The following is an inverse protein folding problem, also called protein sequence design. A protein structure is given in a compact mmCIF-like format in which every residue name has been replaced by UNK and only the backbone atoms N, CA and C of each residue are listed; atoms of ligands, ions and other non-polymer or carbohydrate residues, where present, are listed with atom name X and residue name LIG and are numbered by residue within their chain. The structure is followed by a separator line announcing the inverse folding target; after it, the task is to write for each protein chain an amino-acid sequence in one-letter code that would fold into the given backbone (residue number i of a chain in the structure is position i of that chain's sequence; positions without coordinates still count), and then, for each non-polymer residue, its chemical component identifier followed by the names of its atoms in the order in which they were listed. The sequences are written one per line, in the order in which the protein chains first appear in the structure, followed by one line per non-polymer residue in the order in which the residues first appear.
data_IF_023817178364
#
_entry.id   IF_023817178364
#
_cell.length_a   1.000
_cell.length_b   1.000
_cell.length_c   1.000
_cell.angle_alpha   90.00
_cell.angle_beta   90.00
_cell.angle_gamma   90.00
#
_symmetry.space_group_name_H-M   'P 1'
#
loop_
_entity.id
_entity.type
_entity.pdbx_description
1 polymer ?
#
# COMPACT_ATOMS: atom_id res chain seq x y z
N UNK A 1 -9.66 19.52 -19.52
CA UNK A 1 -9.33 20.02 -18.01
C UNK A 1 -9.55 18.66 -17.28
N UNK A 2 -8.97 18.27 -16.00
CA UNK A 2 -8.73 17.32 -15.20
C UNK A 2 -10.26 17.59 -14.29
N UNK A 3 -11.42 16.33 -14.53
CA UNK A 3 -12.39 15.91 -13.99
C UNK A 3 -11.91 14.71 -12.65
N UNK A 4 -12.61 15.23 -11.74
CA UNK A 4 -13.26 14.20 -10.42
C UNK A 4 -13.83 12.99 -11.03
N UNK A 5 -13.58 11.62 -11.00
CA UNK A 5 -14.46 10.57 -11.39
C UNK A 5 -15.18 10.02 -9.92
N UNK A 6 -16.58 10.83 -10.67
CA UNK A 6 -17.21 9.71 -9.44
C UNK A 6 -17.77 8.04 -9.25
N UNK A 7 -17.79 7.68 -7.96
CA UNK A 7 -18.45 6.39 -7.83
C UNK A 7 -19.48 5.77 -9.29
N UNK A 8 -20.10 6.21 -9.46
CA UNK A 8 -20.88 5.68 -10.64
C UNK A 8 -20.01 5.90 -12.33
N UNK A 9 -18.66 6.66 -12.01
CA UNK A 9 -18.10 6.40 -13.43
C UNK A 9 -16.91 5.68 -13.46
N UNK A 10 -16.42 5.25 -12.12
CA UNK A 10 -15.24 4.26 -11.76
C UNK A 10 -14.97 3.02 -12.54
N UNK A 11 -15.98 2.63 -13.00
CA UNK A 11 -15.64 1.54 -14.19
C UNK A 11 -15.41 2.25 -15.33
N UNK A 12 -15.50 3.17 -15.85
CA UNK A 12 -14.91 3.77 -17.32
C UNK A 12 -13.20 3.83 -17.05
N UNK A 13 -13.02 4.02 -15.91
CA UNK A 13 -11.26 4.44 -15.93
C UNK A 13 -10.54 2.94 -15.55
N UNK A 14 -11.19 1.76 -15.17
CA UNK A 14 -10.47 0.53 -14.83
C UNK A 14 -9.50 0.01 -15.83
N UNK A 15 -9.99 0.11 -17.22
CA UNK A 15 -9.22 -0.45 -18.34
C UNK A 15 -7.98 0.48 -18.18
N UNK A 16 -7.78 1.56 -17.96
CA UNK A 16 -6.29 2.79 -18.01
C UNK A 16 -5.58 2.10 -16.90
N UNK A 17 -5.83 1.74 -15.88
CA UNK A 17 -5.48 1.12 -14.85
C UNK A 17 -4.71 -0.26 -14.87
N UNK A 18 -5.15 -1.17 -15.88
CA UNK A 18 -5.71 -2.39 -15.70
C UNK A 18 -3.86 -2.83 -15.45
N UNK A 19 -3.00 -2.59 -16.18
CA UNK A 19 -1.62 -3.10 -15.86
C UNK A 19 -0.84 -2.79 -14.60
N UNK A 20 -1.09 -1.48 -13.51
CA UNK A 20 -0.65 -1.30 -12.72
C UNK A 20 -1.74 -2.32 -11.92
N UNK A 21 -3.19 -2.17 -12.03
CA UNK A 21 -3.92 -3.27 -10.86
C UNK A 21 -3.41 -4.95 -11.02
N UNK A 22 -2.76 -5.10 -11.90
CA UNK A 22 -2.65 -6.44 -12.12
C UNK A 22 -1.80 -7.29 -10.84
N UNK A 23 -0.85 -6.61 -10.40
CA UNK A 23 -0.13 -6.74 -8.93
C UNK A 23 -0.31 -5.00 -7.91
N UNK A 24 -0.69 -4.27 -8.30
CA UNK A 24 -1.19 -3.12 -6.88
C UNK A 24 -2.69 -3.31 -6.60
N UNK A 25 -2.65 -3.95 -5.53
CA UNK A 25 -3.99 -4.32 -5.05
C UNK A 25 -4.62 -2.90 -4.42
N UNK A 26 -4.10 -1.73 -3.79
CA UNK A 26 -4.46 -0.68 -3.70
C UNK A 26 -5.50 -0.04 -4.74
N UNK A 27 -4.73 0.27 -5.95
CA UNK A 27 -5.69 0.46 -7.36
C UNK A 27 -7.28 -0.32 -7.44
N UNK A 28 -7.16 -1.19 -7.53
CA UNK A 28 -8.69 -2.28 -7.38
C UNK A 28 -9.09 -1.61 -6.09
N UNK A 29 -8.47 -1.35 -4.74
CA UNK A 29 -9.28 -1.44 -3.46
C UNK A 29 -9.80 -0.52 -3.30
N UNK A 30 -9.56 0.99 -4.14
CA UNK A 30 -9.59 2.11 -4.51
C UNK A 30 -11.17 2.53 -5.40
N UNK A 31 -10.86 1.42 -6.17
CA UNK A 31 -12.34 1.73 -7.37
C UNK A 31 -13.37 0.72 -6.60
N UNK A 32 -12.88 -0.51 -6.17
CA UNK A 32 -13.74 -1.38 -5.66
C UNK A 32 -14.63 -0.81 -4.01
N UNK A 33 -14.23 0.28 -3.86
CA UNK A 33 -14.64 1.39 -2.76
C UNK A 33 -14.18 0.73 -1.21
N UNK A 34 -13.33 0.02 -1.30
CA UNK A 34 -13.05 -1.38 0.01
C UNK A 34 -11.83 -0.05 1.00
N UNK A 35 -10.48 0.13 -0.02
CA UNK A 35 -10.18 1.79 0.67
C UNK A 35 -10.61 3.05 -0.39
N UNK A 36 -10.27 4.19 0.43
CA UNK A 36 -10.27 5.41 0.39
C UNK A 36 -9.62 5.67 -0.99
N UNK A 37 -9.80 6.35 -2.06
CA UNK A 37 -8.93 7.27 -3.20
C UNK A 37 -9.98 7.98 -4.06
N UNK A 38 -9.30 8.50 -5.26
CA UNK A 38 -9.59 9.03 -6.08
C UNK A 38 -9.27 9.49 -7.33
N UNK A 39 -9.84 9.07 -8.41
CA UNK A 39 -9.40 9.40 -9.49
C UNK A 39 -9.70 10.70 -10.74
N UNK A 40 -8.60 11.20 -11.47
CA UNK A 40 -8.69 12.48 -11.74
C UNK A 40 -8.34 11.92 -13.51
N UNK A 41 -9.65 12.53 -14.30
CA UNK A 41 -9.40 11.44 -15.88
C UNK A 41 -8.99 12.99 -16.57
N UNK A 42 -8.73 13.12 -17.70
CA UNK A 42 -9.01 13.96 -19.16
C UNK A 42 -10.26 14.22 -19.67
N UNK A 43 -11.28 13.27 -19.58
CA UNK A 43 -12.29 13.52 -19.80
C UNK A 43 -13.18 12.29 -18.71
N UNK A 44 -14.53 12.92 -18.14
CA UNK A 44 -15.68 11.55 -17.54
C UNK A 44 -16.21 10.48 -17.89
N UNK A 45 -16.64 10.77 -19.23
CA UNK A 45 -17.16 9.89 -20.20
C UNK A 45 -16.31 9.75 -21.22
N UNK A 46 -14.81 9.43 -21.48
CA UNK A 46 -14.46 9.03 -22.26
C UNK A 46 -13.07 9.37 -21.72
N UNK A 47 -12.81 8.66 -21.07
CA UNK A 47 -11.27 8.90 -20.03
C UNK A 47 -9.96 8.56 -21.22
N UNK A 48 -8.97 8.70 -21.60
CA UNK A 48 -8.17 8.43 -21.57
C UNK A 48 -6.86 8.33 -21.23
N UNK A 49 -6.44 9.35 -20.39
CA UNK A 49 -5.81 9.06 -18.66
C UNK A 49 -6.24 9.60 -18.10
N UNK A 50 -5.64 9.14 -16.80
CA UNK A 50 -6.28 9.58 -15.44
C UNK A 50 -4.50 9.68 -14.70
N UNK A 51 -5.12 10.58 -13.64
CA UNK A 51 -4.42 9.91 -11.94
C UNK A 51 -5.06 9.24 -11.15
N UNK A 52 -4.61 8.48 -10.37
CA UNK A 52 -5.26 7.81 -8.88
C UNK A 52 -4.65 7.54 -7.80
N UNK A 53 -4.94 8.56 -6.80
CA UNK A 53 -4.17 8.28 -5.86
C UNK A 53 -5.13 7.61 -4.29
N UNK A 54 -4.62 6.40 -4.02
CA UNK A 54 -4.69 5.41 -3.12
C UNK A 54 -3.95 5.30 -1.88
N UNK A 55 -4.14 4.40 -1.45
CA UNK A 55 -3.60 4.17 0.24
C UNK A 55 -2.14 3.98 0.30
N UNK A 56 -2.13 3.67 -0.94
CA UNK A 56 -0.13 3.21 -1.05
C UNK A 56 0.33 3.88 -2.32
N UNK A 57 -0.23 4.99 -2.59
CA UNK A 57 0.38 6.26 -3.49
C UNK A 57 -0.39 6.57 -4.72
N UNK A 58 0.63 7.20 -5.41
CA UNK A 58 -0.02 7.60 -6.07
C UNK A 58 -0.01 7.18 -8.13
N UNK A 59 -0.74 7.33 -8.87
CA UNK A 59 -0.40 6.43 -10.02
C UNK A 59 -1.14 6.85 -11.38
N UNK A 60 -0.31 6.93 -12.46
CA UNK A 60 -0.37 7.78 -13.57
C UNK A 60 -0.78 6.69 -14.90
N UNK A 61 -1.90 6.63 -15.28
CA UNK A 61 -2.23 5.54 -16.43
C UNK A 61 -2.82 6.14 -17.52
N UNK A 62 -2.61 5.23 -18.83
CA UNK A 62 -4.06 5.83 -20.05
C UNK A 62 -2.65 6.28 -21.16
N UNK A 63 -2.54 7.67 -21.48
CA UNK A 63 -2.00 7.53 -23.21
C UNK A 63 -1.99 8.88 -22.50
N UNK A 64 -0.63 9.48 -22.71
CA UNK A 64 -0.18 10.93 -22.44
C UNK A 64 -0.35 11.52 -23.78
N UNK A 65 -0.74 12.70 -23.52
CA UNK A 65 -0.59 13.72 -24.33
C UNK A 65 0.04 15.00 -23.98
N UNK A 66 0.23 16.10 -24.74
CA UNK A 66 1.14 17.05 -24.23
C UNK A 66 0.04 17.85 -23.55
N UNK A 67 -0.92 17.70 -23.96
CA UNK A 67 -1.88 18.73 -22.99
C UNK A 67 -2.13 18.13 -22.18
N UNK A 68 -2.63 16.83 -21.48
CA UNK A 68 -2.54 16.08 -20.23
C UNK A 68 -1.56 16.18 -19.47
N UNK A 69 0.06 16.11 -20.04
CA UNK A 69 0.96 16.25 -19.11
C UNK A 69 1.08 17.98 -18.47
N UNK A 70 0.65 18.44 -19.22
CA UNK A 70 0.37 20.02 -18.67
C UNK A 70 -0.48 20.23 -17.68
N UNK A 71 -1.96 19.45 -18.15
CA UNK A 71 -2.70 19.80 -17.15
C UNK A 71 -2.60 18.97 -15.29
N UNK A 72 -1.97 17.98 -15.52
CA UNK A 72 -1.35 17.10 -14.58
C UNK A 72 -0.17 17.81 -13.82
N UNK A 73 0.68 18.52 -14.17
CA UNK A 73 1.66 19.31 -14.27
C UNK A 73 1.13 20.30 -13.28
N UNK A 74 0.48 21.08 -13.77
CA UNK A 74 -0.70 21.98 -13.58
C UNK A 74 -1.16 21.86 -11.78
N UNK A 75 -1.59 20.47 -12.02
CA UNK A 75 -2.35 19.90 -10.93
C UNK A 75 -1.85 19.46 -9.29
N UNK A 76 -0.66 19.08 -9.91
CA UNK A 76 0.29 18.23 -8.86
C UNK A 76 1.35 19.45 -8.31
N UNK A 77 1.51 20.75 -9.17
CA UNK A 77 2.26 21.87 -8.30
C UNK A 77 0.89 22.78 -7.37
N UNK A 78 -0.27 22.39 -7.66
CA UNK A 78 -1.51 22.97 -6.76
C UNK A 78 -2.03 22.60 -5.57
N UNK A 79 -1.31 20.80 -5.41
CA UNK A 79 -2.33 19.65 -4.33
C UNK A 79 -0.73 19.38 -4.03
N UNK A 80 0.22 19.33 -4.39
CA UNK A 80 1.34 17.83 -4.35
C UNK A 80 2.54 18.81 -4.12
N UNK A 81 3.00 19.66 -4.88
CA UNK A 81 3.84 20.53 -4.38
C UNK A 81 3.93 21.69 -3.75
N UNK A 82 3.27 21.41 -2.63
CA UNK A 82 2.27 23.18 -1.33
C UNK A 82 4.32 22.86 -0.48
N UNK A 83 3.92 23.66 0.79
CA UNK A 83 4.85 23.92 1.56
C UNK A 83 4.55 22.94 2.40
N UNK A 84 3.13 22.44 2.64
CA UNK A 84 2.60 21.26 3.20
C UNK A 84 3.15 19.75 2.90
N UNK A 85 3.54 19.74 1.69
CA UNK A 85 3.42 18.26 1.18
C UNK A 85 4.55 18.66 -0.44
N UNK A 86 5.82 18.13 0.37
CA UNK A 86 6.92 18.17 -0.94
C UNK A 86 7.38 17.25 -1.60
N UNK A 87 6.68 16.20 -1.78
CA UNK A 87 7.08 15.11 -2.15
C UNK A 87 5.59 14.16 -3.12
N UNK A 88 5.82 13.59 -4.18
CA UNK A 88 5.27 13.06 -4.80
C UNK A 88 5.68 11.85 -5.25
N UNK A 89 4.93 10.21 -4.61
CA UNK A 89 5.47 9.00 -4.99
C UNK A 89 4.31 8.32 -5.78
N UNK A 90 4.94 7.97 -7.19
CA UNK A 90 4.05 7.56 -7.63
C UNK A 90 4.26 6.54 -8.70
N UNK A 91 3.59 5.17 -8.82
CA UNK A 91 3.36 4.11 -10.07
C UNK A 91 3.02 5.10 -11.57
N UNK A 92 3.44 4.78 -12.89
CA UNK A 92 3.25 5.14 -14.04
C UNK A 92 3.11 3.97 -14.88
N UNK A 93 2.26 3.59 -16.02
CA UNK A 93 1.95 2.95 -16.96
C UNK A 93 3.32 3.10 -17.94
N UNK A 94 3.44 2.32 -18.69
CA UNK A 94 4.84 2.46 -19.65
C UNK A 94 4.87 3.48 -20.40
N UNK A 95 3.55 3.64 -20.95
CA UNK A 95 3.36 5.04 -21.90
C UNK A 95 4.20 5.94 -21.32
N UNK A 96 4.00 6.35 -20.31
CA UNK A 96 4.48 7.62 -19.58
C UNK A 96 5.31 8.21 -19.27
N UNK A 97 7.04 7.16 -19.32
CA UNK A 97 7.99 6.96 -19.34
C UNK A 97 8.60 8.28 -19.77
N UNK A 98 8.25 8.97 -21.17
CA UNK A 98 8.90 9.52 -21.68
C UNK A 98 8.51 11.14 -21.11
N UNK A 99 7.58 11.36 -20.46
CA UNK A 99 6.96 12.34 -19.95
C UNK A 99 7.18 12.58 -18.88
N UNK A 100 7.88 11.54 -17.60
CA UNK A 100 7.94 12.05 -16.48
C UNK A 100 8.65 13.44 -16.21
N UNK A 101 9.59 13.93 -17.01
CA UNK A 101 10.38 15.27 -16.71
C UNK A 101 9.66 16.25 -16.56
N UNK A 102 8.50 16.38 -17.86
CA UNK A 102 7.96 17.27 -17.80
C UNK A 102 6.23 17.24 -17.31
N UNK A 103 6.32 16.09 -16.65
CA UNK A 103 5.18 15.88 -15.52
C UNK A 103 5.37 16.71 -14.56
N UNK A 104 6.38 16.46 -14.24
CA UNK A 104 7.58 17.10 -12.50
C UNK A 104 7.69 18.12 -12.95
N UNK A 105 8.33 18.83 -13.56
CA UNK A 105 9.02 20.25 -13.90
C UNK A 105 8.79 21.50 -12.96
N UNK A 106 9.32 21.97 -12.29
CA UNK A 106 10.66 21.84 -12.47
C UNK A 106 10.87 20.91 -11.56
N UNK A 107 10.62 20.29 -11.18
CA UNK A 107 11.40 18.80 -10.14
C UNK A 107 11.78 17.58 -10.81
N UNK A 108 12.95 17.31 -10.31
CA UNK A 108 13.59 16.09 -10.78
C UNK A 108 12.70 15.00 -10.53
N UNK A 109 12.63 13.60 -11.41
CA UNK A 109 11.88 12.61 -11.09
C UNK A 109 13.08 11.71 -10.87
N UNK A 110 13.13 10.90 -9.57
CA UNK A 110 14.45 10.02 -9.39
C UNK A 110 13.49 8.58 -9.63
N UNK A 111 13.74 7.53 -10.41
CA UNK A 111 13.44 6.31 -10.26
C UNK A 111 13.83 5.69 -9.08
N UNK A 112 12.95 4.76 -8.03
CA UNK A 112 12.73 3.74 -7.35
C UNK A 112 12.63 2.71 -7.72
N UNK A 113 13.78 1.52 -7.68
CA UNK A 113 13.74 0.35 -7.57
C UNK A 113 12.58 -0.29 -6.61
N UNK A 114 11.30 -0.97 -6.86
CA UNK A 114 10.39 -1.63 -6.28
C UNK A 114 10.62 -3.37 -6.80
N UNK A 115 10.29 -4.20 -5.74
CA UNK A 115 10.23 -5.33 -5.70
C UNK A 115 8.51 -5.90 -5.60
N UNK A 116 7.82 -7.01 -6.06
CA UNK A 116 6.66 -7.36 -5.40
C UNK A 116 6.48 -8.32 -4.88
N UNK A 117 5.80 -9.09 -3.53
CA UNK A 117 6.05 -10.84 -3.97
C UNK A 117 4.91 -10.82 -3.50
N UNK A 118 4.39 -12.40 -3.52
CA UNK A 118 2.84 -12.73 -3.54
C UNK A 118 3.13 -13.82 -2.47
N UNK A 119 2.21 -14.17 -1.25
CA UNK A 119 1.64 -15.64 -0.70
C UNK A 119 0.52 -16.56 -0.95
N UNK A 120 0.74 -17.06 -0.93
CA UNK A 120 -0.24 -18.00 -0.95
C UNK A 120 -0.73 -18.88 0.18
N UNK A 121 -1.90 -19.81 0.47
CA UNK A 121 -1.85 -20.62 1.06
C UNK A 121 -1.33 -21.66 1.44
N UNK A 122 -1.10 -22.32 0.10
CA UNK A 122 -0.18 -23.06 -0.09
C UNK A 122 1.72 -23.09 0.38
N UNK A 123 2.01 -21.98 0.38
CA UNK A 123 3.29 -21.37 0.28
C UNK A 123 3.48 -21.06 1.75
N UNK A 124 2.45 -21.29 2.94
CA UNK A 124 2.21 -21.34 4.34
C UNK A 124 2.13 -22.72 5.16
N UNK A 125 1.99 -23.39 3.92
CA UNK A 125 1.16 -24.79 4.31
C UNK A 125 2.57 -25.59 5.06
N UNK A 126 2.78 -25.74 6.47
CA UNK A 126 3.12 -26.60 7.40
C UNK A 126 4.63 -25.40 7.55
N UNK A 127 4.31 -23.97 7.67
CA UNK A 127 5.05 -23.29 8.23
C UNK A 127 5.28 -22.16 8.99
N UNK A 128 5.49 -22.68 10.53
CA UNK A 128 5.23 -22.13 11.50
C UNK A 128 6.21 -21.06 11.76
N UNK A 129 6.14 -20.10 12.35
CA UNK A 129 7.22 -18.97 12.90
C UNK A 129 6.67 -18.87 14.38
N UNK A 130 7.13 -19.54 15.77
CA UNK A 130 7.24 -19.30 16.53
C UNK A 130 7.39 -17.81 17.51
N UNK A 131 6.56 -17.31 18.43
CA UNK A 131 7.15 -16.09 18.98
C UNK A 131 8.47 -16.64 20.03
N UNK A 132 9.14 -15.66 20.17
CA UNK A 132 10.16 -16.03 20.98
C UNK A 132 9.38 -16.08 22.34
N UNK A 133 10.23 -16.68 23.47
CA UNK A 133 9.50 -16.53 24.71
C UNK A 133 9.11 -14.80 25.76
N UNK A 134 8.31 -14.86 25.86
CA UNK A 134 7.59 -13.70 26.41
C UNK A 134 7.28 -12.42 25.50
N UNK A 135 7.04 -13.09 24.32
CA UNK A 135 6.69 -12.18 23.32
C UNK A 135 5.26 -13.55 22.67
N UNK A 136 3.93 -12.37 22.60
CA UNK A 136 3.06 -12.49 22.47
C UNK A 136 2.10 -12.06 20.94
N UNK A 137 1.71 -13.31 20.38
CA UNK A 137 1.29 -12.37 19.33
C UNK A 137 -0.66 -12.47 19.95
N UNK A 138 -1.00 -11.16 19.69
CA UNK A 138 -2.39 -10.90 19.20
C UNK A 138 -3.47 -9.77 18.50
N UNK A 139 -4.40 -9.81 18.19
CA UNK A 139 -5.19 -9.95 17.11
C UNK A 139 -5.29 -8.03 17.44
N UNK A 140 -4.96 -7.50 16.17
CA UNK A 140 -5.00 -6.18 16.26
C UNK A 140 -6.73 -5.85 15.97
N UNK A 141 -7.81 -5.90 17.30
CA UNK A 141 -8.73 -6.00 17.18
C UNK A 141 -9.56 -4.80 18.16
N UNK A 142 -10.79 -4.47 18.86
CA UNK A 142 -11.09 -3.92 19.23
C UNK A 142 -11.12 -3.93 20.78
N UNK A 143 -10.17 -4.86 21.11
CA UNK A 143 -9.95 -5.24 22.55
C UNK A 143 -8.51 -4.26 22.49
N UNK A 144 -7.36 -4.89 21.88
CA UNK A 144 -6.09 -4.15 21.75
C UNK A 144 -6.29 -2.92 21.76
N UNK A 145 -6.94 -2.18 20.69
CA UNK A 145 -6.67 -0.91 20.10
C UNK A 145 -7.53 -0.20 21.57
N UNK A 146 -8.64 -0.35 22.39
CA UNK A 146 -8.96 0.00 23.60
C UNK A 146 -8.84 -0.43 25.03
N UNK A 147 -7.47 -1.12 24.95
CA UNK A 147 -7.06 -2.00 25.81
C UNK A 147 -6.17 -0.60 26.68
N UNK A 148 -6.68 0.07 27.72
CA UNK A 148 -6.21 1.31 28.70
C UNK A 148 -5.02 0.47 29.23
N UNK A 149 -4.85 -0.78 29.78
CA UNK A 149 -3.36 -1.09 30.01
C UNK A 149 -2.20 -1.59 29.30
N UNK A 150 -2.23 -1.60 28.08
CA UNK A 150 -1.76 -2.02 26.74
C UNK A 150 -0.73 -0.46 26.13
N UNK A 151 0.24 -0.62 25.93
CA UNK A 151 0.64 0.44 25.25
C UNK A 151 1.03 0.40 23.73
N UNK A 152 0.11 0.64 22.85
CA UNK A 152 -0.24 0.34 21.66
C UNK A 152 0.15 1.89 21.14
N UNK A 153 1.44 1.81 19.79
CA UNK A 153 2.08 2.66 18.95
C UNK A 153 0.95 3.31 18.42
N UNK A 154 1.26 5.01 18.36
CA UNK A 154 0.32 5.85 17.39
C UNK A 154 0.72 5.53 16.41
N UNK A 155 1.34 4.83 16.06
CA UNK A 155 1.33 4.37 14.07
C UNK A 155 0.81 3.84 14.11
N UNK A 156 0.12 2.57 14.89
CA UNK A 156 -1.12 1.41 14.27
C UNK A 156 -2.40 2.39 14.62
N UNK A 157 -2.61 3.39 14.96
CA UNK A 157 -3.77 4.19 15.03
C UNK A 157 -3.72 5.06 13.50
N UNK A 158 -3.14 5.45 13.14
CA UNK A 158 -2.59 6.52 12.53
C UNK A 158 -2.52 5.70 11.20
N UNK A 159 -1.76 4.39 10.84
CA UNK A 159 -2.14 3.22 10.07
C UNK A 159 -3.65 2.56 9.95
N UNK A 160 -4.55 2.44 10.66
CA UNK A 160 -5.94 2.32 10.76
C UNK A 160 -6.61 3.41 10.16
N UNK A 161 -6.31 4.55 10.47
CA UNK A 161 -6.92 6.16 10.21
C UNK A 161 -6.74 6.25 8.44
N UNK A 162 -5.41 5.80 8.30
CA UNK A 162 -5.05 6.41 7.16
C UNK A 162 -5.55 5.26 5.80
N UNK A 163 -5.30 4.14 6.29
CA UNK A 163 -5.20 3.26 5.01
C UNK A 163 -6.80 3.01 4.89
N UNK A 164 -7.91 2.80 6.16
CA UNK A 164 -9.53 2.33 6.21
C UNK A 164 -10.32 3.94 6.37
N UNK A 165 -9.73 4.84 7.30
CA UNK A 165 -10.58 5.98 6.88
C UNK A 165 -11.18 6.35 8.16
N UNK A 166 -11.53 4.82 9.19
CA UNK A 166 -11.78 4.88 10.69
C UNK A 166 -11.59 3.66 10.95
N UNK A 167 -11.34 3.73 12.15
CA UNK A 167 -11.28 2.21 13.28
C UNK A 167 -12.50 1.32 13.04
N UNK A 168 -13.71 1.49 12.69
CA UNK A 168 -15.16 1.08 12.58
C UNK A 168 -14.81 0.31 11.40
N UNK A 169 -14.40 0.82 10.34
CA UNK A 169 -13.94 0.44 8.88
C UNK A 169 -13.46 -0.31 9.13
N UNK A 170 -12.53 -0.34 9.79
CA UNK A 170 -10.91 -1.20 10.10
C UNK A 170 -11.34 -2.47 10.77
N UNK A 171 -12.03 -2.19 11.98
CA UNK A 171 -12.73 -3.81 12.82
C UNK A 171 -13.56 -4.41 12.00
N UNK A 172 -14.26 -3.57 10.78
CA UNK A 172 -15.00 -4.68 10.18
C UNK A 172 -14.65 -4.97 8.57
N UNK A 173 -13.38 -4.32 7.77
CA UNK A 173 -13.50 -5.17 6.62
C UNK A 173 -12.03 -5.31 6.34
N UNK A 174 -11.17 -5.04 7.36
CA UNK A 174 -9.16 -4.87 7.52
C UNK A 174 -9.19 -6.36 8.95
N UNK A 175 -7.88 -5.92 8.83
CA UNK A 175 -7.30 -7.26 10.09
C UNK A 175 -5.52 -6.49 10.41
N UNK A 176 -5.09 -7.57 11.40
CA UNK A 176 -3.42 -7.27 11.82
C UNK A 176 -3.58 -8.05 12.56
N UNK A 177 -2.01 -8.56 13.29
CA UNK A 177 -1.85 -9.36 14.10
C UNK A 177 -0.55 -8.06 14.78
N UNK A 178 -0.36 -8.04 15.76
CA UNK A 178 0.77 -7.54 16.71
C UNK A 178 1.47 -8.15 17.82
N UNK A 179 2.28 -8.10 17.91
CA UNK A 179 3.53 -8.57 18.96
C UNK A 179 3.39 -7.95 19.91
N UNK A 180 3.39 -8.60 21.47
CA UNK A 180 3.14 -7.83 22.41
C UNK A 180 4.47 -8.18 23.45
N UNK A 181 4.89 -7.32 24.07
CA UNK A 181 5.95 -7.67 25.23
C UNK A 181 6.03 -6.73 26.37
N UNK A 182 6.15 -7.12 27.99
CA UNK A 182 6.07 -6.28 28.82
C UNK A 182 4.98 -5.85 28.46
N UNK A 183 3.64 -5.59 28.34
CA UNK A 183 2.43 -4.47 27.98
C UNK A 183 2.41 -3.30 27.28
N UNK A 184 3.58 -3.72 26.17
CA UNK A 184 3.63 -2.96 24.72
C UNK A 184 3.44 -4.12 23.54
N UNK A 185 2.73 -3.13 22.63
CA UNK A 185 2.84 -3.82 20.80
C UNK A 185 4.53 -3.43 20.45
N UNK A 186 5.25 -4.29 20.23
CA UNK A 186 6.78 -3.68 20.01
C UNK A 186 6.99 -4.05 18.28
N UNK A 187 5.97 -5.03 17.66
CA UNK A 187 6.01 -5.58 16.23
C UNK A 187 4.23 -5.68 15.41
N UNK A 188 4.27 -5.17 14.42
CA UNK A 188 2.83 -5.31 14.27
C UNK A 188 2.58 -5.47 12.29
N UNK A 189 1.85 -6.38 12.04
CA UNK A 189 1.24 -6.15 10.39
C UNK A 189 0.38 -6.13 10.44
N UNK A 190 -0.21 -5.50 9.82
CA UNK A 190 -1.94 -4.98 9.26
C UNK A 190 -2.01 -5.47 7.83
N UNK A 191 -3.30 -5.28 7.52
CA UNK A 191 -3.80 -4.92 5.94
C UNK A 191 -4.00 -3.62 5.37
N UNK A 192 -2.84 -3.95 4.37
CA UNK A 192 -3.10 -2.06 3.98
C UNK A 192 -4.21 -1.57 2.97
N UNK A 193 -4.45 -2.73 2.44
CA UNK A 193 -5.36 -2.72 1.30
C UNK A 193 -5.90 -4.21 1.18
N UNK A 194 -7.70 -4.21 0.72
CA UNK A 194 -7.80 -5.38 0.50
C UNK A 194 -8.73 -4.89 -1.70
N UNK A 195 -8.57 -5.89 -2.64
CA UNK A 195 -9.87 -6.17 -3.41
C UNK A 195 -10.21 -7.47 -3.80
N UNK A 196 -11.04 -8.05 -3.95
CA UNK A 196 -11.86 -9.94 -4.13
C UNK A 196 -10.88 -10.62 -3.07
N UNK A 197 -10.43 -11.55 -3.75
CA UNK A 197 -9.85 -12.71 -2.62
C UNK A 197 -8.26 -11.64 -2.36
N UNK A 198 -7.67 -11.02 -2.79
CA UNK A 198 -6.75 -10.37 -2.66
C UNK A 198 -6.46 -9.00 -1.76
N UNK A 199 -5.24 -9.19 -0.73
CA UNK A 199 -4.74 -8.32 0.01
C UNK A 199 -3.05 -7.97 0.09
N UNK A 200 -3.11 -6.55 0.58
CA UNK A 200 -1.44 -6.40 1.07
C UNK A 200 -1.15 -6.11 2.06
N UNK A 201 -0.48 -6.17 2.95
CA UNK A 201 0.16 -6.25 4.14
C UNK A 201 1.45 -4.97 4.35
N UNK A 202 0.98 -4.51 5.36
CA UNK A 202 2.27 -3.78 5.56
C UNK A 202 3.00 -3.99 6.89
N UNK A 203 4.21 -3.95 7.71
CA UNK A 203 4.74 -4.43 8.78
C UNK A 203 5.91 -3.51 9.64
N UNK A 204 5.29 -2.97 10.53
CA UNK A 204 6.97 -2.04 11.22
C UNK A 204 7.42 -2.96 12.81
N UNK A 205 8.18 -2.58 12.97
CA UNK A 205 8.76 -3.25 14.10
C UNK A 205 9.91 -2.17 14.84
N UNK A 206 9.57 -1.78 16.31
CA UNK A 206 10.19 -0.86 17.02
C UNK A 206 11.76 -0.77 17.03
N UNK A 207 12.68 0.16 16.47
CA UNK A 207 14.08 -0.02 16.85
C UNK A 207 14.53 -0.68 17.80
N UNK A 208 14.41 -0.47 18.98
CA UNK A 208 14.86 -1.42 19.80
C UNK A 208 14.73 -2.62 19.93
N UNK A 209 13.76 -3.08 18.85
CA UNK A 209 13.53 -4.30 19.00
C UNK A 209 13.73 -5.69 18.06
N UNK A 210 14.08 -4.75 16.95
CA UNK A 210 14.61 -4.94 15.79
C UNK A 210 15.39 -6.12 15.72
N UNK A 211 15.74 -7.15 14.10
CA UNK A 211 17.01 -7.99 14.25
C UNK A 211 16.65 -9.24 15.46
N UNK A 212 15.49 -9.59 16.16
CA UNK A 212 15.09 -10.72 16.36
C UNK A 212 14.20 -11.19 16.23
N UNK A 213 13.63 -11.01 15.04
CA UNK A 213 13.10 -12.10 14.12
C UNK A 213 11.52 -12.02 14.47
N UNK A 214 11.04 -10.82 14.90
CA UNK A 214 9.56 -10.89 15.00
C UNK A 214 8.95 -10.09 14.43
N UNK A 215 9.60 -9.08 13.46
CA UNK A 215 8.61 -9.01 11.75
C UNK A 215 8.64 -10.33 11.24
N UNK A 216 9.06 -11.77 11.11
CA UNK A 216 8.69 -12.23 10.02
C UNK A 216 7.74 -13.03 10.86
N UNK A 217 7.64 -13.31 12.33
CA UNK A 217 6.55 -13.97 12.90
C UNK A 217 5.18 -13.39 13.31
N UNK A 218 4.90 -11.85 13.53
CA UNK A 218 4.22 -11.54 12.94
C UNK A 218 3.40 -11.06 11.44
N UNK A 219 4.27 -10.94 10.56
CA UNK A 219 3.84 -11.20 9.30
C UNK A 219 3.35 -12.64 9.00
N UNK A 220 4.17 -13.76 9.25
CA UNK A 220 3.34 -15.34 9.39
C UNK A 220 1.92 -14.78 9.74
N UNK A 221 1.62 -14.42 10.76
CA UNK A 221 0.50 -14.34 11.76
C UNK A 221 -0.32 -13.99 10.89
N UNK A 222 -0.41 -12.64 10.57
CA UNK A 222 -0.84 -11.52 9.29
C UNK A 222 -1.81 -12.20 8.54
N UNK A 223 -0.66 -13.09 7.66
CA UNK A 223 -0.42 -13.77 6.73
C UNK A 223 -1.62 -15.09 6.78
N UNK A 224 -1.22 -15.55 7.66
CA UNK A 224 -2.10 -17.03 8.36
C UNK A 224 -3.62 -16.72 8.32
N UNK A 225 -3.65 -15.05 8.77
CA UNK A 225 -4.85 -14.54 9.74
C UNK A 225 -6.01 -14.48 8.14
N UNK A 226 -5.30 -13.93 7.23
CA UNK A 226 -5.60 -13.60 5.76
C UNK A 226 -6.78 -14.45 5.18
N UNK A 227 -5.70 -15.61 5.01
CA UNK A 227 -5.88 -16.98 4.20
C UNK A 227 -7.18 -17.74 5.32
N UNK A 228 -7.39 -17.60 7.00
CA UNK A 228 -8.54 -17.81 7.16
C UNK A 228 -9.34 -17.04 7.54
N UNK A 229 -9.26 -16.34 6.62
CA UNK A 229 -10.53 -15.02 6.51
C UNK A 229 -11.07 -15.34 5.04
N UNK A 230 -10.37 -16.05 4.14
CA UNK A 230 -10.56 -16.43 2.65
C UNK A 230 -9.71 -15.91 1.44
N UNK A 231 -8.91 -14.94 1.83
CA UNK A 231 -7.74 -14.46 1.08
C UNK A 231 -7.32 -15.75 0.21
N UNK A 232 -6.75 -15.88 -0.90
CA UNK A 232 -6.31 -16.42 -1.57
C UNK A 232 -4.71 -15.94 -2.31
N UNK A 233 -4.66 -14.60 -1.92
CA UNK A 233 -3.23 -14.26 -2.28
C UNK A 233 -2.83 -12.58 -1.32
N UNK A 234 -1.99 -12.81 -0.43
CA UNK A 234 -0.97 -11.67 0.08
C UNK A 234 0.01 -11.32 -0.57
N UNK A 235 0.03 -9.96 -1.03
CA UNK A 235 1.02 -8.84 -1.66
C UNK A 235 1.72 -8.22 -0.52
N UNK A 236 3.28 -7.70 -1.21
CA UNK A 236 4.43 -7.00 -0.35
C UNK A 236 4.98 -6.46 -1.31
N UNK A 237 4.74 -4.87 -1.69
CA UNK A 237 5.86 -3.94 -1.58
C UNK A 237 6.95 -3.56 -1.07
N UNK A 238 7.96 -3.17 -1.62
CA UNK A 238 8.91 -3.26 -0.87
C UNK A 238 10.18 -2.07 -1.80
N UNK A 239 11.01 -1.21 -1.56
CA UNK A 239 12.33 -0.88 -2.30
C UNK A 239 13.28 -2.34 -2.24
N UNK A 240 13.26 -2.20 -3.69
CA UNK A 240 14.61 -3.00 -3.73
C UNK A 240 15.50 -2.86 -3.09
N UNK A 241 16.03 -1.66 -2.66
CA UNK A 241 17.49 -1.75 -1.36
C UNK A 241 17.45 -2.14 0.29
N UNK A 242 15.80 -2.06 0.05
CA UNK A 242 15.73 -2.50 1.32
C UNK A 242 15.04 -4.16 1.99
N UNK A 243 16.73 -4.76 1.83
CA UNK A 243 17.54 -5.85 2.24
C UNK A 243 16.84 -6.54 3.59
N UNK A 244 16.69 -5.45 4.77
CA UNK A 244 15.42 -6.20 5.85
C UNK A 244 14.06 -6.69 5.31
N UNK A 245 13.23 -6.01 4.19
CA UNK A 245 12.39 -6.12 3.67
C UNK A 245 12.16 -7.20 3.23
N UNK A 246 12.77 -7.06 2.50
CA UNK A 246 12.60 -8.72 1.42
C UNK A 246 13.30 -9.46 1.75
N UNK A 247 14.09 -9.79 2.74
CA UNK A 247 14.72 -11.22 3.08
C UNK A 247 13.46 -11.29 3.95
N UNK A 248 12.52 -10.71 5.08
CA UNK A 248 11.60 -11.09 5.99
C UNK A 248 10.71 -11.34 4.93
N UNK A 249 10.16 -10.83 4.01
CA UNK A 249 8.88 -11.47 3.37
C UNK A 249 9.33 -13.03 2.68
N UNK A 250 10.72 -13.44 2.05
CA UNK A 250 11.05 -14.12 1.61
C UNK A 250 11.28 -15.53 2.96
N UNK A 251 11.46 -15.16 4.24
CA UNK A 251 11.57 -16.24 5.47
C UNK A 251 10.02 -16.36 5.38
N UNK A 252 8.98 -15.43 5.46
CA UNK A 252 7.84 -15.72 6.10
C UNK A 252 6.96 -16.77 4.84
N UNK A 253 7.30 -16.71 3.84
CA UNK A 253 7.14 -18.01 2.43
C UNK A 253 6.85 -17.00 1.48
N UNK A 254 6.47 -15.49 1.67
CA UNK A 254 6.44 -14.77 0.02
C UNK A 254 7.48 -15.17 -0.84
N UNK A 255 7.11 -15.16 -2.39
CA UNK A 255 7.75 -15.64 -3.52
C UNK A 255 8.15 -14.19 -4.14
N UNK A 256 9.00 -14.29 -4.61
CA UNK A 256 9.10 -12.93 -5.60
C UNK A 256 8.77 -12.84 -6.75
N UNK A 257 7.83 -11.94 -7.39
CA UNK A 257 6.82 -11.88 -8.18
C UNK A 257 7.33 -11.25 -9.33
N UNK A 258 7.73 -10.12 -9.33
CA UNK A 258 8.25 -8.99 -10.02
C UNK A 258 9.03 -7.92 -9.39
N UNK A 259 10.17 -7.24 -10.36
CA UNK A 259 10.24 -6.11 -10.31
C UNK A 259 9.26 -5.20 -10.81
N UNK A 260 9.34 -4.00 -10.70
CA UNK A 260 8.71 -2.97 -10.97
C UNK A 260 9.51 -1.01 -10.11
N UNK A 261 8.83 -0.19 -10.85
CA UNK A 261 9.80 0.98 -10.59
C UNK A 261 8.53 1.96 -9.95
N UNK A 262 8.81 2.46 -9.34
CA UNK A 262 8.01 3.48 -8.63
C UNK A 262 8.45 4.90 -8.52
N UNK A 263 8.36 6.21 -8.81
CA UNK A 263 9.03 7.09 -9.22
C UNK A 263 8.84 8.09 -7.86
N UNK A 264 10.07 8.89 -7.41
CA UNK A 264 9.86 9.97 -6.59
C UNK A 264 10.13 11.08 -7.39
N UNK A 265 9.50 12.03 -7.02
CA UNK A 265 9.38 13.48 -6.84
C UNK A 265 9.75 14.51 -5.84
N UNK A 266 10.44 15.28 -5.77
CA UNK A 266 10.80 16.31 -4.30
C UNK A 266 10.87 17.81 -4.73
N UNK A 267 9.80 18.85 -4.40
CA UNK A 267 10.40 20.15 -4.33
C UNK A 267 11.84 19.99 -3.53
N UNK A 268 12.79 20.55 -4.74
CA UNK A 268 13.98 21.22 -3.59
C UNK A 268 14.23 22.39 -2.99
#
# INVERSE_FOLDING_TARGET
MLTEITTENLAKVVHLFAPLAAFNVAIPAAIDGHNWGYVLADDAEQPTAALMHTVEGTHIAGTPTETIVAELNRYLHEHYFTDERRVLYFGATEGWRPYLDQLCAPYAVTPDPRQHYVCTPADRQGRVLPAPENYHLRPIDAGLLNDPDLTVPDHIHSWVRYNWGSQAHYLREGFGMGIEHDGRIVSWSLADCRSGSRCEIGIQTQKTFRRQGLAAVVAAACADLAFAKGFTEVGWHCDADNIGSWKTAMKVGFVKERDNTMYLCRVT
#
